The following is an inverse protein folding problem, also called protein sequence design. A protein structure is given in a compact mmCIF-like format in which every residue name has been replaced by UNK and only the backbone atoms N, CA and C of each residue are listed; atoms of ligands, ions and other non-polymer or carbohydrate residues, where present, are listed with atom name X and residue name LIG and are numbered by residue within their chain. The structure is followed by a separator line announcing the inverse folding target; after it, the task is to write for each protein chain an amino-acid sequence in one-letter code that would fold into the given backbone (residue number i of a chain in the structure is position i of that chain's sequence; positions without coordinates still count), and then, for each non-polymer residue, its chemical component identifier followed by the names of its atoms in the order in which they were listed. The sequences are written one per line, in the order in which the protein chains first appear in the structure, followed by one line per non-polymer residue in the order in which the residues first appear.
data_IF_332008956769
#
_entry.id   IF_332008956769
#
_cell.length_a   1.000
_cell.length_b   1.000
_cell.length_c   1.000
_cell.angle_alpha   90.00
_cell.angle_beta   90.00
_cell.angle_gamma   90.00
#
_symmetry.space_group_name_H-M   'P 1'
#
loop_
_entity.id
_entity.type
_entity.pdbx_description
1 polymer ?
#
# COMPACT_ATOMS: atom_id res chain seq x y z
N UNK A 1 30.01 -6.14 0.70
CA UNK A 1 29.76 -6.87 2.31
C UNK A 1 29.19 -5.58 3.44
N UNK A 2 27.77 -6.45 3.47
CA UNK A 2 27.04 -5.41 4.06
C UNK A 2 27.58 -5.79 5.69
N UNK A 3 27.77 -4.41 6.58
CA UNK A 3 28.41 -4.63 7.78
C UNK A 3 27.47 -4.90 8.31
N UNK A 4 27.87 -5.93 9.60
CA UNK A 4 27.06 -6.67 10.60
C UNK A 4 26.26 -5.89 11.64
N UNK A 5 26.80 -4.58 12.04
CA UNK A 5 26.46 -3.53 12.30
C UNK A 5 25.06 -3.02 12.02
N UNK A 6 24.84 -3.50 10.58
CA UNK A 6 23.60 -2.69 9.91
C UNK A 6 22.16 -4.14 9.94
N UNK A 7 23.03 -5.17 9.74
CA UNK A 7 21.95 -6.23 9.96
C UNK A 7 21.52 -6.34 11.59
N UNK A 8 22.47 -6.05 12.37
CA UNK A 8 21.53 -6.14 13.96
C UNK A 8 20.55 -5.03 14.03
N UNK A 9 20.95 -3.84 13.75
CA UNK A 9 19.67 -2.69 13.61
C UNK A 9 18.34 -3.51 12.46
N UNK A 10 18.21 -3.99 12.06
CA UNK A 10 17.23 -4.44 11.02
C UNK A 10 16.25 -6.11 11.73
N UNK A 11 17.60 -6.43 12.66
CA UNK A 11 17.31 -7.98 12.95
C UNK A 11 17.04 -7.28 14.50
N UNK A 12 16.51 -6.11 15.18
CA UNK A 12 16.14 -5.68 16.36
C UNK A 12 15.54 -6.89 17.49
N UNK A 13 16.11 -7.44 18.22
CA UNK A 13 15.64 -8.87 19.04
C UNK A 13 14.09 -8.17 19.89
N UNK A 14 13.69 -6.75 19.17
CA UNK A 14 12.16 -6.47 19.80
C UNK A 14 10.86 -6.66 18.97
N UNK A 15 11.61 -7.49 17.82
CA UNK A 15 10.60 -7.82 16.64
C UNK A 15 10.76 -9.24 17.04
N UNK A 16 10.16 -10.10 17.88
CA UNK A 16 10.05 -11.52 18.53
C UNK A 16 9.25 -12.61 17.67
N UNK A 17 8.50 -12.00 16.36
CA UNK A 17 7.99 -13.00 15.43
C UNK A 17 8.62 -12.69 13.68
N UNK A 18 9.20 -12.75 13.37
CA UNK A 18 9.39 -12.31 12.06
C UNK A 18 10.46 -13.90 11.55
N UNK A 19 9.51 -14.92 11.69
CA UNK A 19 10.16 -16.45 11.48
C UNK A 19 10.81 -16.47 10.39
N UNK A 20 12.38 -16.22 9.95
CA UNK A 20 12.92 -16.28 8.95
C UNK A 20 12.91 -17.58 7.99
N UNK A 21 12.32 -16.61 6.82
CA UNK A 21 11.85 -17.85 5.60
C UNK A 21 12.98 -17.60 4.73
N UNK A 22 13.23 -19.13 4.21
CA UNK A 22 14.57 -19.55 3.17
C UNK A 22 13.53 -18.91 1.84
N UNK A 23 14.78 -18.97 1.32
CA UNK A 23 14.34 -18.48 -0.36
C UNK A 23 13.34 -19.07 -1.30
N UNK A 24 13.40 -20.56 -1.05
CA UNK A 24 12.40 -21.83 -1.11
C UNK A 24 11.33 -21.25 -0.30
N UNK A 25 11.25 -21.32 0.84
CA UNK A 25 10.06 -21.09 1.61
C UNK A 25 9.48 -19.53 0.80
N UNK A 26 9.83 -18.76 0.58
CA UNK A 26 9.46 -17.40 0.11
C UNK A 26 8.28 -17.43 -1.28
N UNK A 27 10.00 -18.44 -2.18
CA UNK A 27 8.94 -18.43 -3.59
C UNK A 27 7.94 -19.54 -3.25
N UNK A 28 7.98 -20.76 -2.30
CA UNK A 28 6.79 -21.33 -2.31
C UNK A 28 5.37 -20.39 -1.77
N UNK A 29 5.82 -19.78 -0.94
CA UNK A 29 4.62 -19.02 -0.91
C UNK A 29 4.04 -17.94 -1.56
N UNK A 30 4.97 -17.44 -2.25
CA UNK A 30 4.56 -16.57 -3.63
C UNK A 30 3.73 -16.91 -4.32
N UNK A 31 4.16 -18.15 -5.10
CA UNK A 31 3.38 -19.47 -6.07
C UNK A 31 1.96 -19.67 -5.50
N UNK A 32 1.77 -19.91 -4.66
CA UNK A 32 0.53 -20.07 -3.87
C UNK A 32 -0.37 -18.78 -3.60
N UNK A 33 -0.02 -17.92 -3.93
CA UNK A 33 -0.35 -16.12 -3.99
C UNK A 33 -0.97 -16.08 -5.50
N UNK A 34 -2.13 -14.97 -5.81
CA UNK A 34 -2.71 -14.55 -7.02
C UNK A 34 -1.63 -13.96 -7.73
N UNK A 35 -0.34 -13.93 -7.70
CA UNK A 35 0.83 -12.69 -8.06
C UNK A 35 1.55 -13.43 -9.29
N UNK A 36 1.78 -12.75 -9.95
CA UNK A 36 2.20 -13.51 -11.40
C UNK A 36 2.74 -12.16 -12.07
N UNK A 37 3.75 -12.52 -13.10
CA UNK A 37 4.48 -11.49 -14.00
C UNK A 37 3.55 -10.50 -14.75
N UNK A 38 2.03 -10.87 -15.05
CA UNK A 38 1.27 -9.99 -15.62
C UNK A 38 0.28 -9.22 -14.24
N UNK A 39 0.93 -9.30 -13.02
CA UNK A 39 0.33 -8.97 -12.02
C UNK A 39 0.49 -7.43 -11.95
N UNK A 40 -0.37 -6.25 -11.88
CA UNK A 40 0.07 -5.04 -11.54
C UNK A 40 0.05 -4.46 -10.46
N UNK A 41 1.38 -4.26 -9.68
CA UNK A 41 1.89 -3.43 -8.14
C UNK A 41 1.38 -2.31 -8.01
N UNK A 42 0.99 -1.97 -7.01
CA UNK A 42 0.28 -0.73 -6.71
C UNK A 42 1.43 -0.36 -5.68
N UNK A 43 2.30 0.48 -5.61
CA UNK A 43 2.97 0.71 -4.31
C UNK A 43 3.26 2.85 -3.48
N UNK A 44 2.81 2.62 -2.75
CA UNK A 44 3.30 3.66 -1.51
C UNK A 44 4.43 3.82 -1.29
N UNK A 45 5.53 4.45 -2.47
CA UNK A 45 6.81 4.41 -2.55
C UNK A 45 7.51 5.42 -3.72
N UNK A 46 8.58 5.97 -3.39
CA UNK A 46 9.35 7.14 -4.37
C UNK A 46 9.95 5.62 -5.08
N UNK A 47 9.89 4.20 -4.87
CA UNK A 47 11.08 3.47 -6.02
C UNK A 47 10.57 2.35 -5.65
N UNK A 48 10.73 1.10 -6.28
CA UNK A 48 10.22 0.06 -6.37
C UNK A 48 11.62 -0.85 -6.17
N UNK A 49 12.18 -0.61 -4.91
CA UNK A 49 13.51 -1.28 -4.60
C UNK A 49 13.59 -2.02 -3.84
N UNK A 50 12.01 -2.48 -3.00
CA UNK A 50 12.08 -3.33 -2.14
C UNK A 50 12.03 -4.93 -3.12
N UNK A 51 10.70 -4.43 -4.04
CA UNK A 51 10.33 -5.63 -5.22
C UNK A 51 11.60 -6.25 -6.02
N UNK A 52 12.75 -4.95 -6.47
CA UNK A 52 13.70 -5.47 -6.99
C UNK A 52 15.21 -6.21 -6.51
N UNK A 53 15.11 -6.00 -4.74
CA UNK A 53 15.67 -6.74 -4.00
C UNK A 53 14.89 -8.10 -4.11
N UNK A 54 13.84 -8.10 -3.86
CA UNK A 54 13.17 -9.65 -3.80
C UNK A 54 12.99 -10.18 -5.03
N UNK A 55 12.99 -9.87 -6.22
CA UNK A 55 13.36 -10.31 -7.15
C UNK A 55 14.67 -11.37 -7.69
N UNK A 56 15.70 -10.09 -7.20
CA UNK A 56 17.36 -10.35 -6.79
C UNK A 56 17.21 -11.85 -6.16
N UNK A 57 16.63 -11.41 -4.74
CA UNK A 57 17.20 -12.52 -4.10
C UNK A 57 16.23 -14.21 -4.27
N UNK A 58 15.07 -13.63 -5.10
CA UNK A 58 14.67 -15.27 -5.77
C UNK A 58 15.08 -15.75 -7.02
N UNK A 59 16.42 -15.02 -7.83
CA UNK A 59 17.01 -15.07 -8.98
C UNK A 59 18.27 -15.92 -8.03
N UNK A 60 18.61 -15.34 -7.22
CA UNK A 60 19.87 -16.14 -7.09
C UNK A 60 19.66 -17.43 -6.05
N UNK A 61 18.52 -18.33 -6.01
CA UNK A 61 18.19 -19.56 -6.23
C UNK A 61 17.70 -20.24 -7.41
N UNK A 62 17.68 -19.47 -8.25
CA UNK A 62 17.01 -19.95 -9.63
C UNK A 62 15.29 -19.96 -10.00
N UNK A 63 15.03 -19.09 -9.20
CA UNK A 63 13.32 -18.39 -9.06
C UNK A 63 13.51 -17.35 -9.96
N UNK A 64 12.98 -17.58 -11.46
CA UNK A 64 12.21 -16.71 -12.60
C UNK A 64 11.18 -16.31 -12.08
N UNK A 65 10.59 -15.43 -13.04
CA UNK A 65 8.74 -15.28 -13.38
C UNK A 65 8.22 -15.19 -12.39
N UNK A 66 8.37 -15.30 -11.06
CA UNK A 66 7.26 -15.31 -9.69
C UNK A 66 6.61 -13.98 -9.72
N UNK A 67 7.58 -12.99 -9.96
CA UNK A 67 7.05 -11.68 -9.72
C UNK A 67 6.82 -10.66 -10.61
N UNK A 68 6.11 -9.71 -10.91
CA UNK A 68 6.06 -8.66 -11.76
C UNK A 68 7.18 -7.96 -11.84
N UNK A 69 7.32 -7.60 -13.18
CA UNK A 69 8.30 -6.45 -13.80
C UNK A 69 8.31 -5.33 -13.42
N UNK A 70 9.52 -4.42 -13.67
CA UNK A 70 9.77 -3.31 -13.01
C UNK A 70 8.08 -2.35 -13.77
N UNK A 71 8.27 -2.66 -15.16
CA UNK A 71 7.17 -1.89 -15.46
C UNK A 71 5.97 -2.06 -15.18
N UNK A 72 5.53 -3.05 -14.36
CA UNK A 72 4.39 -3.76 -13.76
C UNK A 72 4.35 -3.20 -12.28
N UNK A 73 5.10 -2.25 -12.14
CA UNK A 73 5.12 -1.40 -10.70
C UNK A 73 5.23 -0.39 -10.62
N UNK A 74 3.88 0.70 -10.15
CA UNK A 74 3.15 1.77 -10.23
C UNK A 74 3.81 2.53 -9.24
N UNK A 75 4.56 3.28 -9.04
CA UNK A 75 4.84 4.16 -7.75
C UNK A 75 3.73 4.89 -7.42
N UNK A 76 2.93 5.29 -6.33
CA UNK A 76 1.41 5.99 -6.69
C UNK A 76 2.08 7.36 -6.23
N UNK A 77 3.32 7.49 -5.14
CA UNK A 77 3.35 8.64 -5.00
C UNK A 77 3.94 9.72 -6.44
N UNK A 78 4.24 9.52 -7.35
CA UNK A 78 5.15 9.98 -8.55
C UNK A 78 3.73 10.16 -9.49
N UNK A 79 2.29 9.04 -9.17
CA UNK A 79 0.94 9.59 -9.69
C UNK A 79 0.31 11.22 -9.12
N UNK A 80 0.68 10.79 -7.57
CA UNK A 80 -0.63 11.64 -6.63
C UNK A 80 0.43 12.84 -6.47
N UNK A 81 1.60 13.11 -6.16
CA UNK A 81 2.36 13.67 -5.76
C UNK A 81 2.06 15.23 -6.28
N UNK A 82 2.04 15.34 -8.09
CA UNK A 82 1.95 16.82 -8.59
C UNK A 82 0.51 17.22 -8.56
N UNK A 83 -0.55 16.01 -8.28
CA UNK A 83 -1.72 16.16 -8.11
C UNK A 83 -2.71 16.89 -6.33
N UNK A 84 -1.33 16.92 -5.82
CA UNK A 84 -1.53 17.19 -4.11
C UNK A 84 -2.06 18.97 -4.43
N UNK A 85 -3.04 19.37 -3.53
CA UNK A 85 -2.58 21.26 -3.22
C UNK A 85 -1.58 22.05 -2.68
N UNK A 86 -1.69 23.06 -2.75
CA UNK A 86 -0.52 23.73 -2.29
C UNK A 86 -1.08 24.44 -0.75
N UNK A 87 -0.87 24.00 0.28
CA UNK A 87 -1.19 25.13 0.97
C UNK A 87 0.04 26.11 1.95
N UNK A 88 -0.54 27.22 1.56
CA UNK A 88 0.67 28.82 1.20
C UNK A 88 1.59 28.10 -0.14
N UNK A 89 2.61 27.86 0.59
CA UNK A 89 3.90 28.40 -0.13
C UNK A 89 4.54 26.90 -0.05
N UNK A 90 3.90 25.54 0.15
CA UNK A 90 4.13 24.28 0.52
C UNK A 90 3.20 23.39 0.14
N UNK A 91 3.73 22.42 -0.53
CA UNK A 91 3.08 21.39 -1.36
C UNK A 91 2.85 20.06 -0.36
N UNK A 92 1.43 19.50 0.06
CA UNK A 92 0.95 18.80 1.26
C UNK A 92 1.88 17.29 0.70
N UNK A 93 2.88 16.89 1.61
CA UNK A 93 3.53 15.92 1.64
C UNK A 93 2.53 14.09 1.09
N UNK A 94 3.10 14.19 0.24
CA UNK A 94 2.26 12.59 -0.30
C UNK A 94 2.45 11.22 0.04
N UNK A 95 2.68 11.82 1.72
CA UNK A 95 3.05 10.87 2.41
C UNK A 95 1.85 9.94 3.44
N UNK A 96 1.90 8.55 3.26
CA UNK A 96 0.89 7.86 3.70
C UNK A 96 0.28 8.45 5.57
N UNK A 97 1.17 8.38 6.37
CA UNK A 97 1.69 9.14 7.49
C UNK A 97 0.63 10.42 7.37
N UNK A 98 0.44 11.10 6.58
CA UNK A 98 -0.16 12.53 6.48
C UNK A 98 -1.42 12.66 5.67
N UNK A 99 -1.57 11.77 4.79
CA UNK A 99 -2.91 11.42 3.55
C UNK A 99 -3.59 10.57 4.18
N UNK A 100 -3.80 9.68 4.59
CA UNK A 100 -4.31 8.63 5.66
C UNK A 100 -5.11 9.15 6.49
N UNK A 101 -4.74 10.26 7.47
CA UNK A 101 -5.68 10.81 8.23
C UNK A 101 -6.86 11.59 7.70
N UNK A 102 -6.42 12.26 7.00
CA UNK A 102 -7.29 13.32 6.06
C UNK A 102 -8.59 12.73 5.46
N UNK A 103 -8.29 11.76 4.98
CA UNK A 103 -9.10 10.89 4.35
C UNK A 103 -9.69 10.11 5.24
N UNK A 104 -9.35 9.40 6.45
CA UNK A 104 -9.74 8.66 7.36
C UNK A 104 -9.86 8.49 8.37
N UNK A 105 -10.24 10.38 8.94
CA UNK A 105 -10.44 10.41 10.36
C UNK A 105 -10.57 8.99 11.55
N UNK A 106 -9.79 9.21 12.39
CA UNK A 106 -10.09 8.11 13.39
C UNK A 106 -10.23 6.73 13.24
N UNK A 107 -9.59 6.52 12.34
CA UNK A 107 -9.74 5.19 11.74
C UNK A 107 -8.79 4.57 12.15
N UNK A 108 -9.06 2.98 12.86
CA UNK A 108 -7.77 2.54 13.69
C UNK A 108 -6.67 2.22 12.93
N UNK A 109 -6.43 2.10 11.93
CA UNK A 109 -5.04 1.81 11.25
C UNK A 109 -4.24 3.43 11.31
N UNK A 110 -4.97 4.68 11.78
CA UNK A 110 -4.46 5.82 12.11
C UNK A 110 -3.11 5.78 13.04
N UNK A 111 -1.93 6.41 12.70
CA UNK A 111 -0.83 6.46 13.42
C UNK A 111 0.13 5.18 13.36
N UNK A 112 -0.22 3.91 12.73
CA UNK A 112 0.35 2.81 12.53
C UNK A 112 1.15 2.85 11.55
N UNK A 113 1.91 3.61 11.28
CA UNK A 113 2.21 3.09 9.90
C UNK A 113 3.95 2.74 9.89
N UNK A 114 4.45 2.44 9.06
CA UNK A 114 6.13 1.62 9.18
C UNK A 114 5.81 -0.03 9.61
N UNK A 115 4.69 -0.05 9.74
CA UNK A 115 4.67 -1.48 9.32
C UNK A 115 3.99 -2.31 8.30
N UNK A 116 4.38 -2.56 7.57
CA UNK A 116 4.43 -3.16 6.42
C UNK A 116 2.77 -3.69 5.89
N UNK A 117 2.22 -4.43 6.65
CA UNK A 117 0.80 -4.94 6.79
C UNK A 117 -0.24 -3.93 6.46
N UNK A 118 0.26 -2.58 7.50
CA UNK A 118 -0.56 -1.75 7.75
C UNK A 118 -0.64 -0.51 6.77
N UNK A 119 0.93 -0.46 6.24
CA UNK A 119 1.10 0.81 4.99
C UNK A 119 0.38 -0.09 3.50
N UNK A 120 0.41 -1.56 3.54
CA UNK A 120 -0.68 -1.71 2.35
C UNK A 120 -1.78 -1.93 2.18
N UNK A 121 -2.70 -2.27 3.55
CA UNK A 121 -4.16 -1.47 4.19
C UNK A 121 -4.34 -0.53 3.72
N UNK A 122 -3.29 0.70 4.39
CA UNK A 122 -3.69 1.92 4.30
C UNK A 122 -3.84 2.52 2.67
N UNK A 123 -2.36 1.97 2.08
CA UNK A 123 -2.28 2.22 0.91
C UNK A 123 -3.89 1.75 -0.36
N UNK A 124 -4.66 0.54 0.40
CA UNK A 124 -5.76 -0.55 -0.06
C UNK A 124 -6.39 1.04 -0.34
N UNK A 125 -6.87 1.47 0.86
CA UNK A 125 -8.23 2.29 1.47
C UNK A 125 -7.68 3.63 0.70
N UNK A 126 -6.68 3.96 0.43
CA UNK A 126 -6.08 5.54 -0.58
C UNK A 126 -6.95 5.03 -1.95
N UNK A 127 -6.39 4.16 -2.18
CA UNK A 127 -6.47 3.58 -3.86
C UNK A 127 -8.00 3.49 -4.42
N UNK A 128 -8.63 2.98 -3.00
CA UNK A 128 -10.14 2.93 -3.02
C UNK A 128 -10.52 4.68 -3.27
N UNK A 129 -10.44 5.28 -2.17
CA UNK A 129 -10.49 6.66 -2.36
C UNK A 129 -10.59 7.52 -3.93
N UNK A 130 -9.76 6.87 -4.30
CA UNK A 130 -9.15 7.36 -5.74
C UNK A 130 -10.25 6.83 -6.56
N UNK A 131 -10.74 5.65 -6.98
CA UNK A 131 -11.59 4.91 -7.93
C UNK A 131 -12.72 5.90 -7.51
N UNK A 132 -13.16 6.32 -5.95
CA UNK A 132 -14.44 6.80 -5.73
C UNK A 132 -14.30 8.33 -6.86
N UNK A 133 -13.21 9.12 -6.64
CA UNK A 133 -13.07 10.64 -6.67
C UNK A 133 -13.02 10.34 -8.50
N UNK A 134 -12.67 9.23 -9.13
CA UNK A 134 -12.24 9.41 -10.74
C UNK A 134 -13.69 8.38 -11.66
N UNK A 135 -14.88 8.60 -10.51
CA UNK A 135 -16.14 8.32 -10.98
C UNK A 135 -16.65 9.34 -11.83
N UNK A 136 -17.32 9.01 -13.04
CA UNK A 136 -18.12 10.35 -13.44
C UNK A 136 -19.17 10.84 -12.55
N UNK A 137 -19.83 12.12 -12.46
CA UNK A 137 -20.04 12.90 -11.43
C UNK A 137 -21.75 12.23 -11.10
N UNK A 138 -22.09 11.96 -12.37
CA UNK A 138 -23.54 11.05 -12.58
C UNK A 138 -23.49 9.78 -11.67
N UNK A 139 -22.31 9.13 -11.93
CA UNK A 139 -22.06 7.91 -11.08
C UNK A 139 -22.11 7.72 -9.38
N UNK A 140 -21.44 9.04 -9.37
CA UNK A 140 -21.27 8.97 -7.63
C UNK A 140 -22.11 9.71 -7.12
N UNK A 141 -23.39 10.24 -7.63
CA UNK A 141 -24.27 10.61 -6.75
C UNK A 141 -25.37 9.25 -6.56
N UNK A 142 -25.57 8.33 -7.24
CA UNK A 142 -26.18 7.51 -7.78
C UNK A 142 -25.85 6.15 -6.17
N UNK A 143 -24.06 6.29 -6.14
CA UNK A 143 -23.78 5.39 -5.05
C UNK A 143 -24.14 5.87 -3.90
N UNK A 144 -23.71 7.62 -3.31
CA UNK A 144 -24.29 8.27 -2.50
C UNK A 144 -25.65 7.67 -1.81
N UNK A 145 -26.41 8.54 -2.70
CA UNK A 145 -28.34 8.04 -2.81
C UNK A 145 -28.01 6.88 -2.25
N UNK A 146 -27.75 5.71 -2.48
CA UNK A 146 -27.74 4.17 -2.20
C UNK A 146 -27.22 3.89 -1.03
N UNK A 147 -26.47 4.57 -0.42
CA UNK A 147 -25.64 4.60 0.79
C UNK A 147 -26.62 5.26 2.14
N UNK A 148 -27.12 6.79 1.62
CA UNK A 148 -27.45 7.62 2.25
C UNK A 148 -29.38 6.72 2.23
N UNK A 149 -29.58 6.29 1.45
CA UNK A 149 -30.72 5.48 1.65
C UNK A 149 -30.83 4.21 2.25
N UNK A 150 -29.63 3.66 2.45
CA UNK A 150 -29.54 2.61 3.40
C UNK A 150 -29.55 2.56 4.72
N UNK A 151 -29.17 4.19 5.21
CA UNK A 151 -29.09 4.60 7.00
C UNK A 151 -30.03 5.58 7.25
N UNK A 152 -31.51 5.93 6.29
CA UNK A 152 -32.07 7.19 6.71
C UNK A 152 -33.15 6.63 6.41
N UNK A 153 -33.36 5.38 7.56
CA UNK A 153 -35.17 5.34 7.90
C UNK A 153 -35.69 4.23 9.32
N UNK A 154 -34.73 4.43 10.34
CA UNK A 154 -34.65 3.62 12.08
C UNK A 154 -34.83 4.56 12.73
N UNK A 155 -34.45 6.12 12.85
CA UNK A 155 -34.44 6.98 14.08
C UNK A 155 -34.48 8.10 13.58
N UNK A 156 -35.44 8.61 13.65
CA UNK A 156 -36.08 9.67 13.81
C UNK A 156 -38.06 10.33 13.71
N UNK A 157 -38.52 9.71 14.70
CA UNK A 157 -39.72 9.24 15.59
C UNK A 157 -39.61 9.11 16.88
N UNK A 158 -39.34 10.05 17.48
CA UNK A 158 -40.06 10.25 19.04
C UNK A 158 -39.67 11.27 19.50
#
# INVERSE_FOLDING_TARGET
MWSKIQATKVFSLRRQNIDSMTVHQVAQKLKQTVIHPGTIILVWAVNIGDLRMLRNFLASAGYFDILAPDENCIPLIHVLGPNLPKIGQSQIPPRLEVLFPIKFPRHQLTGLNRAALVDCQQTRLICRVFEQLCMPVHKAGERLAARIGCETFADFRR
#
